data_IF_373375441024
#
_entry.id   IF_373375441024
#
_cell.length_a   1.000
_cell.length_b   1.000
_cell.length_c   1.000
_cell.angle_alpha   90.00
_cell.angle_beta   90.00
_cell.angle_gamma   90.00
#
_symmetry.space_group_name_H-M   'P 1'
#
loop_
_entity.id
_entity.type
_entity.pdbx_description
1 polymer ?
#
# COMPACT_ATOMS: atom_id res chain seq x y z
N UNK A 1 4.78 -17.39 -15.25
CA UNK A 1 3.78 -15.90 -15.17
C UNK A 1 3.54 -15.21 -14.22
N UNK A 2 4.14 -14.01 -14.11
CA UNK A 2 4.31 -13.28 -13.13
C UNK A 2 2.78 -12.61 -12.79
N UNK A 3 2.78 -12.00 -11.59
CA UNK A 3 1.03 -11.46 -11.28
C UNK A 3 1.44 -10.51 -10.22
N UNK A 4 0.91 -8.90 -10.56
CA UNK A 4 0.65 -8.32 -9.14
C UNK A 4 -0.88 -8.11 -9.24
N UNK A 5 -1.00 -8.03 -7.68
CA UNK A 5 -2.65 -8.06 -7.60
C UNK A 5 -2.50 -6.65 -7.10
N UNK A 6 -3.35 -6.05 -8.01
CA UNK A 6 -4.40 -4.78 -7.40
C UNK A 6 -5.95 -4.96 -6.61
N UNK A 7 -5.98 -4.19 -5.31
CA UNK A 7 -7.04 -4.13 -4.26
C UNK A 7 -7.16 -3.36 -3.79
N UNK A 8 -8.83 -3.19 -3.34
CA UNK A 8 -9.01 -2.47 -2.26
C UNK A 8 -8.60 -2.36 -1.00
N UNK A 9 -8.53 -3.37 -0.46
CA UNK A 9 -7.79 -3.70 1.16
C UNK A 9 -6.59 -4.48 0.59
N UNK A 10 -5.49 -4.27 1.92
CA UNK A 10 -4.57 -5.83 1.64
C UNK A 10 -4.72 -6.67 2.36
N UNK A 11 -4.48 -8.06 2.32
CA UNK A 11 -4.92 -9.24 2.79
C UNK A 11 -4.58 -8.94 4.22
N UNK A 12 -5.55 -9.61 4.70
CA UNK A 12 -5.42 -10.19 6.07
C UNK A 12 -3.79 -11.01 6.61
N UNK A 13 -3.44 -10.94 7.81
CA UNK A 13 -2.26 -11.26 8.48
C UNK A 13 -0.66 -11.08 8.43
N UNK A 14 -0.96 -9.21 8.33
CA UNK A 14 0.47 -8.45 7.96
C UNK A 14 0.54 -7.98 9.49
N UNK A 15 -0.64 -8.04 10.51
CA UNK A 15 -0.13 -7.02 11.74
C UNK A 15 -1.19 -6.84 12.22
N UNK A 16 -1.76 -6.88 13.28
CA UNK A 16 -3.01 -6.56 14.21
C UNK A 16 -2.87 -5.19 15.29
N UNK A 17 -1.72 -4.85 15.13
CA UNK A 17 -1.23 -3.48 15.56
C UNK A 17 -1.97 -2.28 15.14
N UNK A 18 -2.22 -1.35 15.58
CA UNK A 18 -2.79 0.31 14.68
C UNK A 18 -1.45 0.43 13.71
N UNK A 19 -0.58 0.92 14.25
CA UNK A 19 0.73 1.22 13.51
C UNK A 19 1.05 -0.09 12.27
N UNK A 20 0.35 -1.21 11.94
CA UNK A 20 0.23 -2.41 10.72
C UNK A 20 0.00 -1.58 9.22
N UNK A 21 0.53 -2.15 8.70
CA UNK A 21 -0.25 -1.33 7.32
C UNK A 21 -1.53 -1.64 7.01
N UNK A 22 -2.54 -2.66 7.36
CA UNK A 22 -3.87 -2.75 7.32
C UNK A 22 -4.46 -2.96 8.95
N UNK A 23 -3.42 -2.08 9.67
CA UNK A 23 -4.26 -2.60 11.49
C UNK A 23 -5.74 -1.29 11.56
N UNK A 24 -6.12 -1.53 12.53
CA UNK A 24 -7.29 -0.87 12.82
C UNK A 24 -6.70 0.55 14.07
N UNK A 25 -6.98 1.65 13.02
CA UNK A 25 -6.55 2.95 13.78
C UNK A 25 -8.20 3.78 14.55
N UNK A 26 -9.23 3.61 14.33
CA UNK A 26 -10.33 3.64 13.83
C UNK A 26 -11.43 3.47 15.37
N UNK A 27 -11.13 2.17 16.10
CA UNK A 27 -12.02 1.76 17.05
C UNK A 27 -11.01 1.64 17.94
N UNK A 28 -11.72 1.92 19.59
CA UNK A 28 -10.72 1.68 20.82
C UNK A 28 -9.89 0.68 20.43
N UNK A 29 -10.60 -0.65 20.38
CA UNK A 29 -9.41 -1.88 20.19
C UNK A 29 -8.63 -2.02 18.51
N UNK A 30 -7.35 -2.21 19.06
CA UNK A 30 -6.63 -2.66 17.70
C UNK A 30 -6.69 -4.53 17.15
N UNK A 31 -6.59 -4.01 15.81
CA UNK A 31 -6.97 -5.75 15.42
C UNK A 31 -6.55 -5.43 13.49
N UNK A 32 -6.40 -6.51 13.19
CA UNK A 32 -6.20 -6.63 11.44
C UNK A 32 -7.75 -6.04 10.49
N UNK A 33 -7.40 -5.49 9.75
CA UNK A 33 -8.45 -5.61 9.01
C UNK A 33 -8.11 -5.47 7.79
N UNK A 34 -7.27 -6.72 7.45
CA UNK A 34 -7.18 -7.23 6.27
C UNK A 34 -8.08 -7.73 5.84
N UNK A 35 -7.79 -8.13 4.58
CA UNK A 35 -9.09 -8.87 3.41
C UNK A 35 -8.97 -10.28 3.74
N UNK A 36 -9.66 -11.34 4.44
CA UNK A 36 -9.26 -12.45 4.69
C UNK A 36 -9.89 -13.28 3.05
N UNK A 37 -10.78 -12.93 2.58
CA UNK A 37 -10.73 -13.48 1.07
C UNK A 37 -9.48 -13.76 -0.20
N UNK A 38 -8.80 -11.85 0.14
CA UNK A 38 -7.52 -11.94 -0.27
C UNK A 38 -6.58 -12.70 -0.01
N UNK A 39 -6.21 -12.82 1.44
CA UNK A 39 -5.78 -13.91 1.81
C UNK A 39 -5.71 -14.92 1.03
N UNK A 40 -7.01 -15.84 0.99
CA UNK A 40 -7.27 -17.17 1.06
C UNK A 40 -7.26 -17.36 -0.53
N UNK A 41 -7.52 -15.95 -1.52
CA UNK A 41 -6.84 -15.85 -2.81
C UNK A 41 -5.22 -15.86 -3.24
N UNK A 42 -4.89 -15.56 -2.67
CA UNK A 42 -3.21 -15.37 -2.43
C UNK A 42 -2.74 -16.84 -2.03
N UNK A 43 -2.83 -18.05 -1.31
CA UNK A 43 -2.77 -19.04 -0.94
C UNK A 43 -3.11 -19.70 -1.77
N UNK A 44 -4.57 -19.87 -2.84
CA UNK A 44 -4.86 -20.46 -3.67
C UNK A 44 -3.95 -20.26 -4.91
N UNK A 45 -2.97 -19.06 -5.06
CA UNK A 45 -2.46 -18.71 -6.42
C UNK A 45 -1.32 -19.65 -6.10
N UNK A 46 -0.84 -19.76 -4.48
CA UNK A 46 0.33 -20.11 -4.47
C UNK A 46 0.20 -21.63 -4.52
N UNK A 47 -0.83 -22.03 -4.11
CA UNK A 47 -0.62 -23.83 -3.88
C UNK A 47 -0.88 -24.36 -5.62
N UNK A 48 -1.27 -23.38 -6.45
CA UNK A 48 -1.67 -23.42 -7.97
C UNK A 48 -0.10 -23.48 -8.81
N UNK A 49 0.80 -23.16 -8.07
CA UNK A 49 2.21 -22.68 -8.81
C UNK A 49 2.04 -21.67 -9.39
N UNK A 50 1.22 -20.25 -9.27
CA UNK A 50 1.30 -18.88 -9.53
C UNK A 50 2.06 -18.31 -8.99
N UNK A 51 2.96 -17.12 -9.48
CA UNK A 51 3.74 -16.55 -8.96
C UNK A 51 3.49 -15.29 -8.67
N UNK A 52 2.98 -14.96 -7.69
CA UNK A 52 2.64 -13.67 -7.02
C UNK A 52 4.10 -12.58 -6.64
N UNK A 53 4.18 -11.47 -7.29
CA UNK A 53 5.15 -11.06 -6.98
C UNK A 53 4.67 -9.85 -5.62
N UNK A 54 3.39 -9.08 -5.79
CA UNK A 54 3.08 -8.25 -4.82
C UNK A 54 1.63 -8.06 -4.72
N UNK A 55 1.28 -6.84 -3.97
CA UNK A 55 -0.08 -6.51 -3.56
C UNK A 55 0.13 -5.28 -3.32
N UNK A 56 -0.82 -4.60 -4.11
CA UNK A 56 -0.80 -3.24 -4.01
C UNK A 56 -2.35 -2.65 -4.06
N UNK A 57 -2.50 -2.02 -3.03
CA UNK A 57 -4.35 -1.67 -1.96
C UNK A 57 -3.92 -0.55 -1.40
N UNK A 58 -5.04 0.00 -1.29
CA UNK A 58 -5.37 1.22 -0.16
C UNK A 58 -6.21 0.93 1.13
N UNK A 59 -6.73 1.72 1.30
CA UNK A 59 -7.80 2.18 1.86
C UNK A 59 -7.56 2.44 3.55
N UNK A 60 -6.80 1.80 4.34
CA UNK A 60 -5.85 2.38 5.46
C UNK A 60 -5.21 3.18 5.24
N UNK A 61 -5.70 4.72 5.63
CA UNK A 61 -5.18 5.83 5.32
C UNK A 61 -3.49 5.72 6.51
N UNK A 62 -2.26 6.19 5.77
CA UNK A 62 -0.97 6.39 6.10
C UNK A 62 -1.02 7.38 7.54
N UNK A 63 -1.57 7.96 7.71
CA UNK A 63 -1.81 9.04 8.77
C UNK A 63 -3.40 8.60 9.84
N UNK A 64 -2.02 8.27 11.23
CA UNK A 64 -3.12 7.60 12.14
C UNK A 64 -4.17 8.59 12.39
N UNK A 65 -4.98 8.19 13.06
CA UNK A 65 -6.35 8.64 14.25
C UNK A 65 -5.02 8.91 15.77
N UNK A 66 -5.31 10.05 16.06
CA UNK A 66 -4.40 10.08 17.27
C UNK A 66 -2.64 10.02 16.82
N UNK A 67 -2.48 10.40 15.85
CA UNK A 67 -1.10 11.17 15.60
C UNK A 67 0.00 9.44 15.38
N UNK A 68 0.76 9.97 14.21
CA UNK A 68 1.48 9.36 13.91
C UNK A 68 1.37 8.63 12.37
N UNK A 69 2.44 7.90 12.06
CA UNK A 69 2.01 7.22 10.74
C UNK A 69 1.70 5.59 10.52
N UNK A 70 1.11 5.01 9.74
CA UNK A 70 1.24 4.00 9.81
C UNK A 70 2.19 3.31 9.01
N UNK A 71 2.76 1.73 9.02
CA UNK A 71 3.59 1.44 7.92
C UNK A 71 2.97 1.13 6.37
N UNK A 72 3.46 1.63 5.65
CA UNK A 72 2.25 1.30 4.36
C UNK A 72 3.29 0.81 2.89
N UNK A 73 4.34 -0.18 3.56
CA UNK A 73 5.08 -1.14 2.62
C UNK A 73 6.10 -1.99 3.68
N UNK A 74 5.67 -3.44 3.51
CA UNK A 74 6.22 -4.66 3.71
C UNK A 74 6.57 -5.38 2.81
N UNK A 75 7.42 -6.40 3.11
CA UNK A 75 7.87 -7.72 2.38
C UNK A 75 7.98 -8.73 3.29
N UNK A 76 6.73 -9.80 2.61
CA UNK A 76 6.78 -11.10 3.97
C UNK A 76 6.61 -12.15 2.80
N UNK A 77 7.09 -13.06 2.82
CA UNK A 77 6.96 -14.48 2.24
C UNK A 77 7.28 -14.50 0.33
N UNK A 78 8.33 -13.79 0.05
CA UNK A 78 8.14 -13.19 -0.84
C UNK A 78 7.49 -12.54 -1.59
N UNK A 79 6.66 -11.71 -1.08
CA UNK A 79 5.82 -11.05 -1.40
C UNK A 79 6.13 -9.98 -1.28
N UNK A 80 5.76 -8.25 -1.88
CA UNK A 80 6.01 -6.91 -1.57
C UNK A 80 4.32 -7.02 -1.41
N UNK A 81 4.12 -5.90 -0.15
CA UNK A 81 2.87 -5.55 0.29
C UNK A 81 3.07 -3.84 0.14
N UNK A 82 2.25 -3.28 -0.39
CA UNK A 82 2.20 -1.38 -0.55
C UNK A 82 0.63 -1.22 -0.21
N UNK A 83 0.28 -0.74 0.67
CA UNK A 83 -0.29 0.37 0.69
C UNK A 83 0.10 2.14 0.56
N UNK A 84 -1.09 1.92 -0.75
CA UNK A 84 -0.94 3.30 -1.47
C UNK A 84 -1.62 4.41 -1.07
N UNK A 85 -2.46 4.63 -0.01
CA UNK A 85 -3.55 5.34 0.86
C UNK A 85 -3.20 5.84 1.49
N UNK A 86 -2.14 7.30 1.04
CA UNK A 86 -1.38 8.71 1.34
C UNK A 86 -2.59 9.34 1.55
N UNK A 87 -3.02 10.47 2.71
CA UNK A 87 -3.74 11.43 2.35
C UNK A 87 -3.59 12.09 3.48
N UNK A 88 -3.79 13.29 3.33
CA UNK A 88 -3.75 14.19 1.88
C UNK A 88 -2.11 13.49 0.77
N UNK A 89 -3.01 13.82 -0.54
CA UNK A 89 -2.17 13.12 -1.91
C UNK A 89 -0.98 14.22 -2.09
N UNK A 90 -1.54 15.55 -1.83
CA UNK A 90 -1.02 16.81 -1.93
C UNK A 90 -0.14 17.47 -1.28
N UNK A 91 1.04 18.39 -1.36
CA UNK A 91 1.71 18.61 -0.39
C UNK A 91 2.07 19.79 -1.44
N UNK A 92 2.19 21.14 -0.71
CA UNK A 92 3.42 22.19 -1.30
C UNK A 92 4.75 21.68 -0.92
N UNK A 93 5.41 21.85 -1.97
CA UNK A 93 6.71 21.66 -2.30
C UNK A 93 7.44 23.07 -2.45
N UNK A 94 9.24 22.97 -2.87
CA UNK A 94 9.70 23.94 -3.60
C UNK A 94 9.31 24.26 -4.56
N UNK A 95 8.45 24.16 -5.74
CA UNK A 95 8.68 24.31 -7.02
C UNK A 95 6.51 24.43 -7.31
N UNK A 96 5.84 24.02 -5.91
CA UNK A 96 4.39 24.28 -6.04
C UNK A 96 4.00 23.08 -5.38
N UNK A 97 2.51 23.15 -5.93
CA UNK A 97 2.32 21.69 -5.24
C UNK A 97 2.60 20.38 -5.90
N UNK A 98 3.08 19.52 -5.01
CA UNK A 98 3.37 17.95 -5.47
C UNK A 98 1.94 16.86 -5.26
N UNK A 99 2.14 16.05 -5.73
CA UNK A 99 1.37 14.72 -5.60
C UNK A 99 1.68 13.77 -5.51
N UNK A 100 1.28 13.11 -4.15
CA UNK A 100 1.91 11.82 -4.00
C UNK A 100 1.74 10.24 -4.37
N UNK A 101 2.97 9.75 -4.88
CA UNK A 101 2.42 8.24 -6.29
C UNK A 101 3.53 7.44 -5.31
N UNK A 102 2.97 6.13 -5.96
CA UNK A 102 4.25 4.99 -5.85
C UNK A 102 4.60 4.59 -6.96
N UNK A 103 6.03 4.25 -6.98
CA UNK A 103 6.66 3.78 -7.98
C UNK A 103 6.97 2.27 -7.63
N UNK A 104 6.78 1.50 -8.50
CA UNK A 104 7.34 0.47 -8.31
C UNK A 104 8.02 -0.17 -9.86
N UNK A 105 9.23 -0.52 -9.74
CA UNK A 105 9.84 -1.26 -10.47
C UNK A 105 10.45 -2.39 -10.48
N UNK A 106 9.93 -3.23 -11.11
CA UNK A 106 10.45 -4.48 -11.89
C UNK A 106 11.39 -5.09 -12.19
N UNK A 107 12.36 -5.82 -11.36
CA UNK A 107 13.88 -6.00 -12.05
C UNK A 107 13.83 -7.47 -11.71
N UNK A 108 13.38 -8.67 -12.65
CA UNK A 108 13.69 -10.16 -12.75
C UNK A 108 12.58 -10.51 -11.51
N UNK A 109 13.04 -10.92 -10.55
CA UNK A 109 12.14 -10.89 -9.93
C UNK A 109 12.00 -10.14 -8.46
N UNK A 110 13.65 -9.07 -8.23
CA UNK A 110 13.34 -7.80 -7.27
C UNK A 110 11.94 -6.92 -7.67
N UNK A 111 11.72 -6.40 -6.80
CA UNK A 111 11.04 -5.14 -6.68
C UNK A 111 11.47 -4.24 -5.92
N UNK A 112 11.46 -2.99 -6.39
CA UNK A 112 12.03 -1.64 -5.33
C UNK A 112 10.49 -0.96 -5.40
N UNK A 113 10.16 -0.58 -4.12
CA UNK A 113 9.20 0.63 -4.39
C UNK A 113 9.39 1.76 -3.49
N UNK A 114 9.34 2.87 -4.07
CA UNK A 114 9.44 4.38 -3.92
C UNK A 114 8.50 5.16 -3.85
N UNK A 115 8.49 5.92 -2.67
CA UNK A 115 7.29 7.05 -2.80
C UNK A 115 7.60 7.82 -3.14
N UNK A 116 7.13 8.47 -4.22
CA UNK A 116 7.42 9.86 -4.87
C UNK A 116 6.50 10.92 -5.18
N UNK A 117 7.03 12.69 -5.35
CA UNK A 117 6.12 13.19 -5.28
C UNK A 117 6.67 14.24 -6.48
N UNK A 118 5.59 14.28 -7.40
CA UNK A 118 5.65 15.01 -8.49
C UNK A 118 4.84 15.94 -8.27
N UNK A 119 5.48 16.93 -9.10
CA UNK A 119 4.94 18.15 -9.26
C UNK A 119 3.32 18.44 -10.19
N UNK A 120 2.26 19.23 -9.93
CA UNK A 120 1.01 18.99 -10.40
C UNK A 120 1.82 20.10 -11.94
N UNK A 121 1.20 19.92 -12.76
CA UNK A 121 0.77 20.92 -13.92
C UNK A 121 0.38 22.09 -13.76
N UNK A 122 1.15 23.41 -14.01
CA UNK A 122 0.09 24.24 -13.72
C UNK A 122 -0.64 24.17 -14.75
N UNK A 123 -1.99 24.51 -14.44
CA UNK A 123 -3.42 24.41 -14.80
C UNK A 123 -3.28 26.04 -15.83
N UNK A 124 -2.84 26.19 -17.13
CA UNK A 124 -3.04 27.05 -18.01
C UNK A 124 -3.99 27.74 -18.08
N UNK A 125 -3.95 28.82 -17.74
CA UNK A 125 -4.90 29.71 -16.87
C UNK A 125 -6.10 30.21 -18.00
N UNK A 126 -7.21 29.66 -17.85
CA UNK A 126 -8.22 29.75 -18.57
C UNK A 126 -8.29 31.47 -18.37
#
# INVERSE_FOLDING_TARGET
>A
RRILVLAHCGPHGLGDKRTAIYGCDFLPTEGDWGDRDLSAALAYAREHGKRVLGVVAGHMHHRLRGGGERVWHVERDGLFHVNAARVPRKRRGPAGEERHHVRITLEGERAQVDAVWLPLPEREGT
#
